data_IF_541341370919
#
_entry.id   IF_541341370919
#
_cell.length_a   1.000
_cell.length_b   1.000
_cell.length_c   1.000
_cell.angle_alpha   90.00
_cell.angle_beta   90.00
_cell.angle_gamma   90.00
#
_symmetry.space_group_name_H-M   'P 1'
#
loop_
_entity.id
_entity.type
_entity.pdbx_description
1 polymer ?
#
# COMPACT_ATOMS: atom_id res chain seq x y z
N UNK A 1 -7.35 -1.39 1.55
CA UNK A 1 -7.66 0.42 2.11
C UNK A 1 -6.26 0.75 2.93
N UNK A 2 -5.62 1.71 2.71
CA UNK A 2 -4.46 1.85 3.50
C UNK A 2 -4.71 3.22 4.43
N UNK A 3 -4.39 2.50 5.76
CA UNK A 3 -4.77 3.57 6.85
C UNK A 3 -4.28 4.34 7.01
N UNK A 4 -3.09 4.69 6.92
CA UNK A 4 -2.14 5.47 7.07
C UNK A 4 -3.00 7.39 6.72
N UNK A 5 -3.25 6.44 5.37
CA UNK A 5 -3.94 7.67 4.56
C UNK A 5 -5.73 7.62 4.98
N UNK A 6 -5.89 6.52 5.50
CA UNK A 6 -7.08 6.77 6.09
C UNK A 6 -7.59 7.66 7.46
N UNK A 7 -6.57 7.28 8.32
CA UNK A 7 -6.12 8.39 9.61
C UNK A 7 -5.82 10.20 9.24
N UNK A 8 -5.10 10.01 8.45
CA UNK A 8 -4.93 11.12 7.72
C UNK A 8 -6.10 12.13 7.02
N UNK A 9 -7.09 11.13 5.91
CA UNK A 9 -7.93 11.42 5.47
C UNK A 9 -9.47 12.12 6.39
N UNK A 10 -9.39 11.38 7.43
CA UNK A 10 -10.15 11.20 8.37
C UNK A 10 -9.61 12.46 9.49
N UNK A 11 -8.80 12.89 9.71
CA UNK A 11 -8.10 13.83 9.77
C UNK A 11 -8.27 15.08 9.36
N UNK A 12 -7.99 14.93 7.73
CA UNK A 12 -8.23 16.23 7.06
C UNK A 12 -9.22 16.65 6.57
N UNK A 13 -10.54 15.30 6.66
CA UNK A 13 -11.99 15.98 6.84
C UNK A 13 -12.16 16.54 8.26
N UNK A 14 -11.85 16.70 9.12
CA UNK A 14 -12.25 16.99 10.69
C UNK A 14 -12.01 18.14 10.84
N UNK A 15 -10.53 18.54 10.23
CA UNK A 15 -10.03 20.08 10.74
C UNK A 15 -10.70 21.50 10.39
N UNK A 16 -10.79 21.96 11.54
CA UNK A 16 -11.14 23.37 11.24
C UNK A 16 -10.56 24.59 10.11
N UNK A 17 -10.66 24.85 9.22
CA UNK A 17 -10.15 25.69 7.99
C UNK A 17 -9.95 26.54 8.64
N UNK A 18 -9.69 27.45 9.76
CA UNK A 18 -9.42 28.41 10.60
C UNK A 18 -8.25 27.69 11.29
N UNK A 19 -8.25 27.12 12.57
CA UNK A 19 -7.01 27.21 13.23
C UNK A 19 -6.29 25.74 13.03
N UNK A 20 -6.91 24.65 11.58
CA UNK A 20 -6.16 23.72 11.04
C UNK A 20 -5.74 22.73 12.22
N UNK A 21 -6.49 22.59 13.37
CA UNK A 21 -6.53 21.36 14.33
C UNK A 21 -7.89 20.82 13.88
N UNK A 22 -8.23 19.75 14.95
CA UNK A 22 -9.60 18.98 14.89
C UNK A 22 -10.70 20.03 15.36
N UNK A 23 -12.10 20.06 14.91
CA UNK A 23 -13.39 20.70 14.91
C UNK A 23 -13.51 20.28 16.43
N UNK A 24 -13.16 21.10 17.64
CA UNK A 24 -13.71 21.96 18.38
C UNK A 24 -14.72 21.85 18.62
N UNK A 25 -16.07 21.72 19.41
CA UNK A 25 -17.22 22.64 19.50
C UNK A 25 -17.68 23.56 18.32
N UNK A 26 -17.83 22.52 16.75
CA UNK A 26 -18.02 22.82 15.66
C UNK A 26 -19.40 24.10 15.68
N UNK A 27 -19.07 24.63 15.10
CA UNK A 27 -20.43 25.89 14.88
C UNK A 27 -20.33 26.09 13.33
N UNK A 28 -22.13 25.85 12.45
CA UNK A 28 -22.16 26.18 11.45
C UNK A 28 -22.70 27.68 11.30
N UNK A 29 -22.04 28.37 10.27
CA UNK A 29 -22.54 29.61 9.39
C UNK A 29 -24.10 29.05 8.59
N UNK A 30 -25.35 29.98 8.59
CA UNK A 30 -25.75 30.02 7.48
C UNK A 30 -25.92 29.08 6.22
N UNK A 31 -24.77 29.27 5.59
CA UNK A 31 -24.10 28.79 4.36
C UNK A 31 -23.56 27.38 4.64
N UNK A 32 -23.71 26.99 5.94
CA UNK A 32 -23.13 24.96 6.09
C UNK A 32 -21.62 25.37 6.40
N UNK A 33 -20.90 26.30 6.08
CA UNK A 33 -19.42 26.62 6.39
C UNK A 33 -19.47 26.44 7.89
N UNK A 34 -18.12 25.45 8.33
CA UNK A 34 -18.28 25.01 9.41
C UNK A 34 -16.61 25.45 9.99
N UNK A 35 -16.75 25.73 11.41
CA UNK A 35 -15.34 26.17 12.37
C UNK A 35 -15.49 25.70 13.72
N UNK A 36 -14.70 25.58 14.28
CA UNK A 36 -14.91 25.80 15.95
C UNK A 36 -15.28 27.01 16.41
N UNK A 37 -15.95 26.76 17.65
CA UNK A 37 -16.63 27.78 18.15
C UNK A 37 -15.31 29.03 18.71
N UNK A 38 -14.26 28.45 19.01
CA UNK A 38 -13.50 29.75 19.53
C UNK A 38 -12.79 30.29 18.33
N UNK A 39 -12.77 29.52 17.12
CA UNK A 39 -12.54 30.34 15.85
C UNK A 39 -13.13 31.65 15.06
N UNK A 40 -14.83 31.41 15.86
CA UNK A 40 -15.52 32.44 14.97
C UNK A 40 -15.51 33.94 15.17
N UNK A 41 -14.17 34.41 16.12
CA UNK A 41 -13.72 35.19 16.74
C UNK A 41 -12.53 36.00 15.68
N UNK A 42 -12.09 34.86 14.55
CA UNK A 42 -11.27 34.88 13.62
C UNK A 42 -12.05 35.40 12.25
N UNK A 43 -13.07 35.05 12.46
CA UNK A 43 -13.74 35.35 11.34
C UNK A 43 -13.76 37.52 10.89
N UNK A 44 -13.77 37.33 9.27
CA UNK A 44 -14.19 38.80 9.21
C UNK A 44 -15.78 39.49 9.40
N UNK A 45 -15.39 40.23 10.45
CA UNK A 45 -17.29 40.78 10.70
C UNK A 45 -18.03 41.79 9.49
N UNK A 46 -18.96 41.58 9.49
CA UNK A 46 -20.50 42.55 8.40
C UNK A 46 -19.28 43.78 8.44
N UNK A 47 -19.45 44.99 7.49
CA UNK A 47 -19.37 46.25 7.65
C UNK A 47 -20.55 46.99 8.49
N UNK A 48 -19.89 47.91 9.31
CA UNK A 48 -21.44 48.25 10.37
C UNK A 48 -22.44 47.16 10.82
N UNK A 49 -22.08 46.28 10.85
CA UNK A 49 -22.92 45.44 11.83
C UNK A 49 -22.15 44.22 12.47
N UNK A 50 -23.13 43.33 13.02
CA UNK A 50 -22.54 42.52 14.13
C UNK A 50 -22.17 40.97 13.38
N UNK A 51 -22.63 40.75 12.08
CA UNK A 51 -22.89 39.46 11.66
C UNK A 51 -21.29 38.69 11.45
N UNK A 52 -21.05 37.81 11.03
CA UNK A 52 -19.64 37.22 10.50
C UNK A 52 -19.76 36.62 9.01
N UNK A 53 -18.64 36.97 8.26
CA UNK A 53 -18.67 36.60 6.73
C UNK A 53 -18.30 35.45 6.78
N UNK A 54 -18.57 34.60 5.49
CA UNK A 54 -18.18 33.17 5.42
C UNK A 54 -16.81 33.69 5.08
N UNK A 55 -15.48 32.79 4.81
CA UNK A 55 -14.56 33.30 4.41
C UNK A 55 -14.38 32.50 3.19
N UNK A 56 -15.49 31.46 2.71
CA UNK A 56 -15.52 30.23 1.15
C UNK A 56 -16.59 30.98 0.35
N UNK A 57 -17.48 32.18 0.84
CA UNK A 57 -18.44 32.54 0.13
C UNK A 57 -19.25 33.97 0.08
N UNK A 58 -18.42 34.69 1.42
CA UNK A 58 -18.57 35.75 1.60
C UNK A 58 -20.25 36.15 2.26
N UNK A 59 -20.68 35.01 2.52
CA UNK A 59 -22.38 35.38 2.81
C UNK A 59 -22.52 35.62 4.58
N UNK A 60 -23.14 36.36 4.92
CA UNK A 60 -23.06 36.57 5.96
C UNK A 60 -24.11 36.00 6.79
N UNK A 61 -23.96 35.52 8.14
CA UNK A 61 -24.16 34.98 8.94
C UNK A 61 -24.68 35.94 10.31
N UNK A 62 -25.96 36.23 11.03
CA UNK A 62 -26.53 37.10 12.20
C UNK A 62 -26.22 35.43 13.28
N UNK A 63 -25.99 36.36 14.72
CA UNK A 63 -26.41 35.34 15.28
C UNK A 63 -27.32 34.09 15.58
N UNK A 64 -28.27 34.24 15.13
CA UNK A 64 -29.87 33.95 15.12
C UNK A 64 -29.80 32.62 14.02
N UNK A 65 -29.07 33.07 13.22
CA UNK A 65 -28.33 32.04 11.55
C UNK A 65 -27.45 30.71 12.13
N UNK A 66 -27.09 31.38 13.21
CA UNK A 66 -25.60 30.16 14.03
C UNK A 66 -26.37 28.86 14.30
N UNK A 67 -25.44 27.86 14.04
CA UNK A 67 -25.62 26.51 15.05
C UNK A 67 -24.74 25.87 15.56
N UNK A 68 -25.33 24.98 16.64
CA UNK A 68 -23.68 24.14 16.97
C UNK A 68 -23.92 22.88 16.25
N UNK A 69 -22.64 22.18 15.91
CA UNK A 69 -22.79 21.26 14.91
C UNK A 69 -22.18 19.91 16.21
N UNK A 70 -23.23 19.83 17.48
CA UNK A 70 -22.96 18.80 18.57
C UNK A 70 -22.72 17.74 17.70
N UNK A 71 -23.46 16.82 16.32
CA UNK A 71 -23.46 15.81 16.55
C UNK A 71 -22.23 15.70 15.59
N UNK A 72 -21.66 16.72 15.07
CA UNK A 72 -20.25 16.59 13.84
C UNK A 72 -18.96 16.30 15.24
N UNK A 73 -19.13 17.47 16.20
CA UNK A 73 -18.46 17.56 17.48
C UNK A 73 -18.02 16.09 17.78
N UNK A 74 -19.59 15.24 18.53
CA UNK A 74 -18.98 14.02 18.70
C UNK A 74 -18.48 13.03 18.22
N UNK A 75 -18.91 12.96 16.67
CA UNK A 75 -18.26 12.29 15.51
C UNK A 75 -16.43 12.60 15.64
N UNK A 76 -16.11 13.59 15.29
CA UNK A 76 -14.63 14.12 15.76
C UNK A 76 -14.09 14.15 16.48
N UNK A 77 -14.89 14.12 18.10
CA UNK A 77 -14.06 13.54 19.19
C UNK A 77 -13.77 11.78 19.11
N UNK A 78 -14.73 11.11 18.87
CA UNK A 78 -14.39 9.92 18.46
C UNK A 78 -13.52 9.30 17.65
N UNK A 79 -13.45 10.24 16.42
CA UNK A 79 -12.35 10.43 14.97
C UNK A 79 -10.84 10.23 16.03
N UNK A 80 -10.79 11.56 16.81
CA UNK A 80 -9.49 11.39 17.59
C UNK A 80 -9.02 10.87 18.64
N UNK A 81 -9.65 10.16 19.27
CA UNK A 81 -9.85 9.14 20.12
C UNK A 81 -9.27 7.94 19.52
N UNK A 82 -10.28 7.83 18.20
CA UNK A 82 -9.79 6.02 17.80
C UNK A 82 -8.20 6.14 16.57
N UNK A 83 -8.00 7.32 16.42
CA UNK A 83 -7.21 7.73 15.63
C UNK A 83 -5.32 7.20 15.97
N UNK A 84 -5.15 6.54 17.05
CA UNK A 84 -4.00 6.43 17.88
C UNK A 84 -3.83 4.63 17.28
N UNK A 85 -5.49 4.34 18.00
CA UNK A 85 -5.15 2.99 17.93
C UNK A 85 -5.53 2.30 16.21
N UNK A 86 -6.29 3.06 15.53
CA UNK A 86 -6.01 2.86 14.19
C UNK A 86 -4.62 2.75 13.91
N UNK A 87 -3.85 3.79 13.76
CA UNK A 87 -2.50 4.22 13.59
C UNK A 87 -1.73 2.85 13.96
N UNK A 88 -1.76 2.29 15.60
CA UNK A 88 -1.26 1.17 15.89
C UNK A 88 -1.44 -0.53 15.15
N UNK A 89 -2.87 -0.65 15.26
CA UNK A 89 -3.13 -1.79 14.62
C UNK A 89 -2.71 -1.72 13.07
N UNK A 90 -2.61 -0.79 12.37
CA UNK A 90 -1.95 -0.69 11.24
C UNK A 90 -0.85 -0.35 10.62
N UNK A 91 0.07 -0.81 11.63
CA UNK A 91 1.54 -0.78 11.35
C UNK A 91 1.92 -2.26 11.61
N UNK A 92 3.18 -2.27 10.62
CA UNK A 92 3.80 -3.81 10.70
C UNK A 92 3.77 -3.77 11.84
N UNK A 93 3.91 -5.51 12.42
CA UNK A 93 4.45 -5.54 13.72
C UNK A 93 5.83 -6.21 13.34
N UNK A 94 7.33 -5.40 13.95
CA UNK A 94 8.22 -6.29 14.12
C UNK A 94 8.82 -7.45 13.89
N UNK A 95 7.94 -8.15 14.79
CA UNK A 95 8.06 -9.49 15.22
C UNK A 95 7.90 -10.26 13.93
N UNK A 96 7.19 -9.79 12.87
CA UNK A 96 6.84 -10.40 11.78
C UNK A 96 8.13 -10.95 10.74
N UNK A 97 9.25 -10.06 11.02
CA UNK A 97 10.70 -10.52 10.19
C UNK A 97 10.87 -11.43 10.66
N UNK A 98 10.71 -12.52 11.90
CA UNK A 98 11.31 -13.66 12.42
C UNK A 98 10.54 -14.74 11.71
N UNK A 99 9.94 -14.72 10.66
CA UNK A 99 9.29 -15.43 9.95
C UNK A 99 10.04 -15.14 8.17
N UNK A 100 10.94 -14.00 8.20
CA UNK A 100 11.54 -13.78 6.63
C UNK A 100 12.14 -15.37 6.06
N UNK A 101 11.33 -15.71 5.11
CA UNK A 101 12.10 -16.82 4.43
C UNK A 101 12.69 -16.73 2.78
N UNK A 102 13.78 -17.40 2.36
CA UNK A 102 14.45 -17.11 1.04
C UNK A 102 13.40 -17.62 0.14
N UNK A 103 13.58 -16.32 -0.57
CA UNK A 103 12.10 -16.90 -1.72
C UNK A 103 13.56 -16.21 -3.01
N UNK A 104 12.83 -17.39 -4.35
CA UNK A 104 14.00 -16.98 -5.47
C UNK A 104 13.07 -17.30 -6.57
N UNK A 105 13.65 -16.57 -7.70
CA UNK A 105 12.22 -16.80 -8.79
C UNK A 105 12.76 -17.85 -9.67
N UNK A 106 11.67 -18.95 -9.79
CA UNK A 106 11.43 -19.94 -10.64
C UNK A 106 11.30 -20.19 -11.96
N UNK A 107 12.38 -19.93 -12.70
CA UNK A 107 12.84 -20.01 -13.97
C UNK A 107 11.85 -20.68 -14.91
N UNK A 108 11.25 -22.04 -14.25
CA UNK A 108 10.85 -22.87 -15.25
C UNK A 108 9.05 -22.10 -15.10
N UNK A 109 8.62 -21.16 -14.33
CA UNK A 109 7.23 -20.99 -14.67
C UNK A 109 7.66 -19.29 -15.55
N UNK A 110 8.58 -18.58 -15.50
CA UNK A 110 8.75 -17.15 -15.99
C UNK A 110 8.19 -17.06 -17.35
N UNK A 111 7.31 -16.48 -17.29
CA UNK A 111 7.43 -15.86 -19.20
C UNK A 111 8.51 -15.80 -20.12
N UNK A 112 8.54 -15.94 -21.06
CA UNK A 112 9.25 -15.93 -21.86
C UNK A 112 9.75 -14.39 -22.58
N UNK A 113 9.74 -13.79 -21.93
CA UNK A 113 10.16 -11.99 -22.40
C UNK A 113 10.51 -11.65 -21.45
N UNK A 114 10.52 -12.75 -20.00
CA UNK A 114 11.22 -11.81 -18.46
C UNK A 114 12.57 -12.23 -18.55
N UNK A 115 13.55 -11.29 -18.05
CA UNK A 115 15.08 -11.59 -17.85
C UNK A 115 15.12 -11.80 -16.51
N UNK A 116 16.08 -12.90 -15.67
CA UNK A 116 15.90 -12.96 -14.10
C UNK A 116 17.62 -13.19 -14.37
N UNK A 117 17.80 -12.11 -13.19
CA UNK A 117 19.26 -12.08 -12.93
C UNK A 117 20.00 -13.57 -12.23
N UNK A 118 20.92 -13.93 -12.47
CA UNK A 118 21.60 -14.69 -12.11
C UNK A 118 21.74 -15.19 -10.72
N UNK A 119 21.44 -14.19 -9.39
CA UNK A 119 21.23 -14.70 -8.26
C UNK A 119 19.59 -14.76 -7.90
N UNK A 120 19.15 -15.11 -9.17
CA UNK A 120 17.22 -15.53 -9.27
C UNK A 120 16.79 -14.48 -8.44
N UNK A 121 17.20 -13.41 -8.11
CA UNK A 121 16.31 -12.23 -7.02
C UNK A 121 15.37 -10.97 -8.29
N UNK A 122 16.03 -10.78 -9.10
CA UNK A 122 15.62 -9.69 -10.23
C UNK A 122 15.02 -10.64 -11.27
N UNK A 123 13.94 -9.69 -11.85
CA UNK A 123 13.49 -9.68 -12.64
C UNK A 123 12.71 -8.10 -13.22
N UNK A 124 12.89 -8.64 -15.15
CA UNK A 124 12.51 -7.57 -15.67
C UNK A 124 12.10 -7.69 -16.66
N UNK A 125 11.15 -6.88 -17.53
CA UNK A 125 10.82 -7.85 -18.52
C UNK A 125 11.27 -7.19 -20.15
N UNK A 126 12.11 -8.17 -21.03
CA UNK A 126 12.47 -7.86 -21.78
C UNK A 126 11.85 -7.53 -23.53
N UNK A 127 12.30 -6.74 -24.59
CA UNK A 127 11.92 -6.76 -25.44
C UNK A 127 11.69 -7.88 -26.38
N UNK A 128 12.45 -9.03 -25.88
CA UNK A 128 12.76 -9.94 -26.95
C UNK A 128 12.43 -11.43 -25.97
N UNK A 129 11.69 -12.73 -26.50
CA UNK A 129 11.74 -13.42 -26.01
C UNK A 129 13.08 -14.84 -25.83
N UNK A 130 13.29 -14.65 -24.78
CA UNK A 130 14.33 -15.61 -24.27
C UNK A 130 13.65 -16.90 -24.49
N UNK A 131 15.23 -17.70 -25.05
CA UNK A 131 15.29 -19.32 -25.65
C UNK A 131 14.78 -20.10 -24.49
N UNK A 132 13.54 -20.29 -23.77
CA UNK A 132 13.32 -21.03 -22.78
C UNK A 132 12.45 -22.21 -23.36
N UNK A 133 12.91 -23.14 -22.69
CA UNK A 133 11.74 -24.56 -22.89
C UNK A 133 10.44 -24.55 -22.41
N UNK A 134 10.03 -24.74 -23.48
CA UNK A 134 8.01 -24.70 -23.40
C UNK A 134 7.83 -25.45 -22.77
N UNK A 135 6.91 -25.38 -21.77
CA UNK A 135 6.77 -26.20 -20.38
C UNK A 135 5.12 -26.14 -19.64
N UNK A 136 4.24 -26.95 -19.12
CA UNK A 136 2.97 -26.40 -18.94
C UNK A 136 3.40 -25.32 -17.59
N UNK A 137 4.03 -25.97 -16.70
CA UNK A 137 4.26 -24.39 -15.83
C UNK A 137 4.39 -23.38 -16.00
N UNK A 138 5.18 -22.81 -17.28
CA UNK A 138 4.97 -22.16 -17.80
C UNK A 138 4.12 -20.72 -18.21
N UNK A 139 4.03 -19.60 -17.79
CA UNK A 139 2.90 -18.54 -18.31
C UNK A 139 3.37 -17.99 -19.82
N UNK A 140 2.58 -18.26 -20.99
CA UNK A 140 3.44 -18.69 -22.23
C UNK A 140 2.38 -16.62 -22.68
N UNK A 141 1.87 -16.17 -21.95
CA UNK A 141 0.89 -15.18 -22.26
C UNK A 141 1.40 -14.48 -21.27
N UNK A 142 0.68 -14.35 -20.07
CA UNK A 142 1.20 -13.22 -18.91
C UNK A 142 2.55 -13.00 -18.75
N UNK A 143 2.88 -11.36 -18.52
CA UNK A 143 4.01 -11.41 -18.49
C UNK A 143 4.42 -11.18 -16.84
N UNK A 144 4.54 -12.79 -16.45
CA UNK A 144 4.72 -12.82 -14.81
C UNK A 144 5.75 -14.31 -14.34
N UNK A 145 6.28 -14.48 -13.37
CA UNK A 145 7.15 -15.48 -12.99
C UNK A 145 6.40 -15.78 -11.52
N UNK A 146 6.51 -17.09 -10.77
CA UNK A 146 6.13 -17.13 -9.55
C UNK A 146 7.82 -17.38 -8.88
N UNK A 147 7.82 -17.46 -7.51
CA UNK A 147 8.76 -17.50 -6.66
C UNK A 147 8.62 -19.02 -5.92
N UNK A 148 10.01 -19.62 -5.38
CA UNK A 148 10.27 -20.61 -4.65
C UNK A 148 10.45 -20.35 -3.57
N UNK A 149 10.39 -21.36 -2.16
CA UNK A 149 9.26 -22.09 -2.28
C UNK A 149 8.22 -21.96 -2.44
N UNK A 150 7.31 -23.14 -2.51
CA UNK A 150 5.60 -22.53 -1.97
C UNK A 150 5.56 -23.23 -0.84
N UNK A 151 3.89 -22.73 -0.71
CA UNK A 151 4.14 -22.40 0.92
C UNK A 151 2.57 -23.53 1.13
N UNK A 152 2.54 -24.52 1.83
CA UNK A 152 1.48 -25.05 2.10
C UNK A 152 0.68 -25.14 3.43
N UNK A 153 1.81 -24.48 4.40
CA UNK A 153 1.18 -24.13 6.06
C UNK A 153 2.11 -23.31 6.35
N UNK A 154 1.84 -22.68 7.64
CA UNK A 154 2.68 -21.69 8.26
C UNK A 154 2.53 -20.05 8.17
N UNK A 155 3.62 -19.16 8.58
CA UNK A 155 3.78 -18.03 8.79
C UNK A 155 5.29 -17.71 8.06
N UNK A 156 5.26 -16.66 6.74
CA UNK A 156 6.10 -16.61 5.92
C UNK A 156 5.80 -15.01 5.72
N UNK A 157 7.40 -14.28 5.42
CA UNK A 157 7.60 -13.04 5.31
C UNK A 157 8.55 -13.09 4.32
N UNK A 158 8.23 -12.13 3.13
CA UNK A 158 9.70 -11.40 2.32
C UNK A 158 9.63 -10.36 1.90
N UNK A 159 10.66 -9.59 1.63
CA UNK A 159 10.23 -7.53 0.56
C UNK A 159 10.33 -7.91 -0.46
N UNK A 160 10.13 -6.94 -1.29
CA UNK A 160 9.92 -6.70 -2.57
C UNK A 160 10.64 -5.54 -2.90
N UNK A 161 11.57 -5.05 -3.78
CA UNK A 161 12.02 -4.06 -4.05
C UNK A 161 11.31 -3.53 -5.14
N UNK A 162 10.78 -2.48 -5.31
CA UNK A 162 9.95 -2.05 -7.29
C UNK A 162 10.78 -1.03 -7.48
N UNK A 163 11.68 -0.13 -6.80
CA UNK A 163 12.62 0.68 -7.26
C UNK A 163 11.30 2.01 -7.84
N UNK A 164 12.03 2.72 -9.08
CA UNK A 164 11.16 3.58 -9.39
C UNK A 164 10.16 3.00 -10.88
N UNK A 165 9.35 1.45 -10.42
CA UNK A 165 8.51 1.25 -11.19
C UNK A 165 7.29 1.95 -11.33
N UNK A 166 6.62 2.07 -12.17
CA UNK A 166 5.37 2.53 -12.65
C UNK A 166 4.19 1.40 -12.47
N UNK A 167 4.67 0.33 -13.10
CA UNK A 167 3.37 -1.04 -13.59
C UNK A 167 4.15 -2.19 -12.27
N UNK A 168 3.31 -3.03 -12.07
CA UNK A 168 3.45 -3.62 -11.53
C UNK A 168 2.42 -4.63 -10.65
N UNK A 169 2.49 -5.98 -10.68
CA UNK A 169 1.44 -6.59 -9.38
C UNK A 169 2.42 -7.48 -8.54
N UNK A 170 2.18 -7.79 -7.19
CA UNK A 170 3.50 -8.90 -6.53
C UNK A 170 2.17 -9.41 -5.37
N UNK A 171 2.49 -10.46 -4.99
CA UNK A 171 1.73 -10.83 -3.84
C UNK A 171 1.93 -12.34 -4.23
N UNK A 172 0.66 -13.68 -3.69
CA UNK A 172 0.74 -14.85 -4.11
C UNK A 172 -0.65 -15.51 -4.85
N UNK A 173 -0.17 -16.57 -5.48
CA UNK A 173 -1.23 -17.07 -6.44
C UNK A 173 -1.42 -18.78 -5.51
N UNK A 174 -2.40 -19.49 -6.21
CA UNK A 174 -2.40 -21.03 -6.11
C UNK A 174 -1.42 -21.28 -7.35
N UNK A 175 -0.52 -22.79 -6.62
CA UNK A 175 -0.03 -23.25 -7.48
C UNK A 175 -0.41 -23.71 -8.66
N UNK A 176 -2.01 -24.27 -8.61
CA UNK A 176 -2.55 -24.76 -9.72
C UNK A 176 -3.48 -23.52 -10.40
N UNK A 177 -2.79 -22.59 -10.13
CA UNK A 177 -3.74 -21.24 -10.87
C UNK A 177 -2.95 -21.12 -12.34
N UNK A 178 -4.56 -21.11 -13.33
CA UNK A 178 -3.80 -21.64 -14.42
C UNK A 178 -3.00 -20.46 -15.13
N UNK A 179 -1.65 -21.15 -16.14
CA UNK A 179 -0.80 -20.73 -16.76
C UNK A 179 -1.05 -20.27 -17.78
N UNK A 180 -1.86 -20.66 -18.76
CA UNK A 180 -1.77 -21.08 -20.68
C UNK A 180 -2.71 -20.16 -20.70
N UNK A 181 -2.76 -19.06 -21.65
CA UNK A 181 -3.26 -18.24 -22.18
C UNK A 181 -3.54 -16.94 -21.16
N UNK A 182 -4.36 -15.66 -21.73
CA UNK A 182 -4.75 -14.69 -20.85
C UNK A 182 -5.25 -15.19 -19.20
N UNK A 183 -4.76 -14.69 -18.42
CA UNK A 183 -4.91 -14.73 -16.72
C UNK A 183 -5.78 -13.12 -16.41
N UNK A 184 -6.90 -13.37 -15.52
CA UNK A 184 -7.61 -12.39 -15.08
C UNK A 184 -6.65 -12.61 -13.49
N UNK A 185 -6.38 -11.19 -12.93
CA UNK A 185 -5.86 -11.27 -11.39
C UNK A 185 -6.77 -11.19 -10.36
N UNK A 186 -7.53 -11.71 -9.92
CA UNK A 186 -8.66 -11.83 -9.15
C UNK A 186 -8.24 -12.87 -8.12
N UNK A 187 -8.64 -12.46 -6.64
CA UNK A 187 -8.81 -13.21 -5.87
C UNK A 187 -10.01 -14.58 -5.41
N UNK A 188 -10.60 -14.39 -5.86
CA UNK A 188 -11.94 -15.48 -6.65
C UNK A 188 -11.19 -16.57 -7.28
N UNK A 189 -10.23 -16.16 -8.43
CA UNK A 189 -9.28 -16.96 -9.43
C UNK A 189 -7.81 -17.32 -8.89
N UNK A 190 -7.82 -17.09 -7.61
CA UNK A 190 -6.59 -17.99 -6.50
C UNK A 190 -5.43 -16.83 -7.11
N UNK A 191 -5.55 -15.27 -7.36
CA UNK A 191 -4.41 -14.54 -7.25
C UNK A 191 -4.76 -13.54 -5.98
N UNK A 192 -3.93 -13.15 -5.24
CA UNK A 192 -4.17 -12.13 -3.55
C UNK A 192 -2.81 -11.36 -3.81
N UNK A 193 -2.85 -10.53 -4.40
CA UNK A 193 -1.93 -9.52 -5.27
C UNK A 193 -2.34 -7.98 -4.99
N UNK A 194 -1.15 -7.30 -5.20
CA UNK A 194 -1.23 -5.66 -5.26
C UNK A 194 -0.85 -5.06 -5.92
N UNK A 195 -0.61 -4.23 -7.05
CA UNK A 195 -0.46 -3.38 -7.95
C UNK A 195 -0.23 -1.94 -7.96
N UNK A 196 -0.06 -1.66 -9.18
CA UNK A 196 0.34 -0.30 -9.55
C UNK A 196 0.04 -0.18 -10.58
N UNK A 197 -0.78 0.94 -11.18
CA UNK A 197 -0.87 1.45 -12.41
C UNK A 197 -0.68 2.77 -13.13
N UNK A 198 -0.12 2.88 -13.76
CA UNK A 198 0.05 4.33 -14.37
C UNK A 198 0.74 4.99 -12.94
N UNK A 199 1.89 4.63 -12.45
CA UNK A 199 2.44 5.25 -11.10
C UNK A 199 1.78 5.96 -10.24
N UNK A 200 0.62 5.71 -10.34
CA UNK A 200 0.13 6.27 -8.92
C UNK A 200 -1.36 5.57 -8.41
N UNK A 201 -2.24 4.57 -9.20
CA UNK A 201 -2.92 3.57 -9.10
C UNK A 201 -2.78 2.76 -8.74
N UNK A 202 -2.82 2.49 -7.10
CA UNK A 202 -2.51 1.23 -7.06
C UNK A 202 -4.31 0.57 -6.48
N UNK A 203 -3.57 -0.79 -6.36
CA UNK A 203 -5.09 -1.28 -6.84
C UNK A 203 -5.08 -2.88 -5.75
N UNK A 204 -5.62 -3.75 -5.14
CA UNK A 204 -5.71 -4.84 -4.58
C UNK A 204 -6.65 -6.10 -5.74
N UNK A 205 -6.23 -6.93 -6.23
CA UNK A 205 -7.09 -8.29 -6.83
C UNK A 205 -8.36 -8.36 -6.39
N UNK A 206 -9.25 -7.53 -5.46
CA UNK A 206 -10.47 -8.04 -5.12
C UNK A 206 -11.68 -8.24 -6.56
N UNK A 207 -12.61 -8.80 -5.89
CA UNK A 207 -13.97 -8.69 -7.10
C UNK A 207 -15.15 -7.59 -6.13
N UNK A 208 -15.13 -6.72 -7.02
CA UNK A 208 -14.59 -5.97 -7.71
C UNK A 208 -13.63 -5.43 -7.05
N UNK A 209 -12.12 -5.00 -8.10
CA UNK A 209 -11.16 -4.33 -7.76
C UNK A 209 -11.08 -3.40 -6.73
N UNK A 210 -10.28 -3.46 -5.72
CA UNK A 210 -10.45 -2.23 -4.46
C UNK A 210 -9.05 -1.71 -4.83
N UNK A 211 -9.17 -0.12 -4.91
CA UNK A 211 -8.41 0.85 -5.35
C UNK A 211 -7.59 1.02 -3.97
N UNK A 212 -6.89 1.39 -3.56
CA UNK A 212 -5.87 1.62 -2.64
C UNK A 212 -5.42 3.46 -2.73
N UNK A 213 -5.39 3.74 -1.01
CA UNK A 213 -4.62 5.12 -1.00
C UNK A 213 -3.33 4.68 -0.67
N UNK A 214 -2.08 4.84 -1.24
CA UNK A 214 -1.16 4.46 -0.60
C UNK A 214 0.33 5.43 -0.64
N UNK A 215 1.11 5.80 -0.09
CA UNK A 215 1.70 6.61 -0.09
C UNK A 215 2.68 6.74 -1.80
N UNK A 216 2.69 7.84 -2.16
CA UNK A 216 3.52 7.86 -4.26
C UNK A 216 5.27 7.54 -3.56
N UNK A 217 5.71 7.07 -2.35
CA UNK A 217 7.30 6.95 -2.51
C UNK A 217 7.38 5.26 -2.20
N UNK A 218 6.40 4.62 -2.38
CA UNK A 218 6.33 3.46 -2.24
C UNK A 218 7.32 2.95 -3.07
N UNK A 219 8.55 2.22 -2.46
CA UNK A 219 9.45 1.69 -3.67
C UNK A 219 9.82 0.43 -2.95
N UNK A 220 9.35 -0.08 -1.63
CA UNK A 220 9.50 -1.40 -1.05
C UNK A 220 8.56 -2.28 -0.53
N UNK A 221 7.75 -3.23 -0.63
CA UNK A 221 6.82 -3.93 -0.04
C UNK A 221 7.34 -5.12 1.03
N UNK A 222 6.89 -5.23 1.86
CA UNK A 222 6.29 -6.58 2.94
C UNK A 222 5.46 -7.09 2.47
N UNK A 223 5.61 -8.45 2.40
CA UNK A 223 4.44 -9.57 2.25
C UNK A 223 4.57 -10.41 3.11
N UNK A 224 3.75 -10.75 4.06
CA UNK A 224 3.10 -11.77 5.10
C UNK A 224 1.94 -12.34 5.01
N UNK A 225 2.32 -13.61 4.78
CA UNK A 225 1.32 -14.65 4.34
C UNK A 225 1.43 -15.43 5.89
N UNK A 226 0.34 -15.56 6.14
CA UNK A 226 -0.20 -16.45 7.42
C UNK A 226 -1.42 -17.78 7.04
N UNK A 227 -0.75 -18.61 6.66
CA UNK A 227 -1.81 -19.79 6.22
C UNK A 227 -2.54 -20.59 7.20
N UNK A 228 -2.23 -19.99 8.59
CA UNK A 228 -3.19 -20.26 10.02
C UNK A 228 -4.40 -19.70 9.95
N UNK A 229 -4.25 -18.56 9.09
CA UNK A 229 -5.12 -17.42 9.47
C UNK A 229 -6.06 -17.30 8.45
N UNK A 230 -5.40 -18.09 7.10
CA UNK A 230 -5.65 -17.67 5.76
C UNK A 230 -5.79 -16.30 5.25
N UNK A 231 -4.43 -15.53 5.74
CA UNK A 231 -4.26 -14.24 5.48
C UNK A 231 -2.95 -14.13 4.49
N UNK A 232 -2.86 -13.05 3.88
CA UNK A 232 -2.33 -12.24 2.88
C UNK A 232 -1.61 -11.04 3.24
N UNK A 233 -0.66 -10.17 3.91
CA UNK A 233 -0.67 -8.64 4.14
C UNK A 233 0.45 -8.11 3.52
N UNK A 234 0.14 -6.56 3.24
CA UNK A 234 1.04 -6.28 2.40
C UNK A 234 1.10 -4.70 3.54
N UNK A 235 2.52 -4.36 3.64
CA UNK A 235 3.24 -3.84 4.32
C UNK A 235 4.10 -2.41 3.68
N UNK A 236 4.20 -1.52 3.84
CA UNK A 236 5.36 -0.34 3.05
C UNK A 236 6.18 -0.42 3.91
N UNK A 237 7.11 -0.86 3.72
CA UNK A 237 8.63 -0.93 4.73
C UNK A 237 9.13 0.17 4.96
N UNK A 238 9.19 1.25 4.73
CA UNK A 238 10.03 2.59 4.77
C UNK A 238 8.73 2.86 5.57
N UNK A 239 8.30 3.13 5.99
CA UNK A 239 7.25 3.62 7.10
C UNK A 239 6.18 2.96 7.87
N UNK A 240 6.16 2.00 7.18
CA UNK A 240 5.37 0.49 8.57
C UNK A 240 4.31 0.42 7.95
N UNK A 241 3.60 1.26 7.21
CA UNK A 241 2.18 1.46 6.65
C UNK A 241 1.79 0.27 6.70
N UNK A 242 0.37 -0.02 6.89
CA UNK A 242 -0.61 -1.19 6.05
C UNK A 242 -0.74 -0.81 4.70
N UNK A 243 -0.90 -1.51 3.79
CA UNK A 243 -1.67 -1.28 2.37
C UNK A 243 -2.87 -2.20 1.82
N UNK A 244 -2.54 -3.57 2.72
CA UNK A 244 -4.04 -4.53 2.11
C UNK A 244 -4.02 -5.91 3.25
N UNK A 245 -4.81 -6.03 3.31
CA UNK A 245 -4.75 -7.73 3.61
C UNK A 245 -6.02 -8.15 3.11
N UNK A 246 -5.71 -9.41 2.44
CA UNK A 246 -6.90 -10.36 2.26
C UNK A 246 -7.11 -11.27 2.95
N UNK A 247 -8.69 -12.02 3.36
CA UNK A 247 -8.25 -13.14 4.15
C UNK A 247 -9.51 -13.77 3.60
N UNK A 248 -9.91 -15.05 3.94
CA UNK A 248 -10.62 -16.04 3.78
C UNK A 248 -9.73 -17.00 2.34
N UNK A 249 -8.38 -17.17 3.08
CA UNK A 249 -7.35 -18.02 1.86
C UNK A 249 -8.17 -19.73 2.23
N UNK A 250 -8.16 -20.34 1.77
CA UNK A 250 -8.27 -21.59 1.85
C UNK A 250 -6.94 -22.46 2.31
N UNK A 251 -7.24 -23.25 3.46
CA UNK A 251 -6.04 -23.69 4.38
C UNK A 251 -5.43 -24.62 3.70
N UNK A 252 -6.40 -25.36 2.30
CA UNK A 252 -5.63 -26.87 1.92
C UNK A 252 -4.82 -26.67 0.36
N UNK A 253 -4.70 -25.04 0.56
CA UNK A 253 -3.95 -24.71 -1.21
C UNK A 253 -2.19 -24.66 -0.82
N UNK A 254 -1.42 -24.52 -1.93
CA UNK A 254 -0.04 -24.38 -1.85
C UNK A 254 -0.12 -22.93 -2.62
N UNK A 255 0.52 -21.97 -1.96
CA UNK A 255 0.57 -20.96 -2.26
C UNK A 255 2.14 -20.56 -2.66
N UNK A 256 1.83 -20.02 -3.92
CA UNK A 256 3.28 -19.35 -4.51
C UNK A 256 3.85 -17.62 -4.50
N UNK A 257 4.84 -17.42 -4.02
CA UNK A 257 5.10 -16.04 -4.51
C UNK A 257 4.72 -16.14 -6.07
N UNK A 258 4.08 -14.63 -5.99
CA UNK A 258 3.70 -13.92 -7.36
C UNK A 258 4.68 -12.43 -8.05
N UNK A 259 5.01 -12.67 -9.15
CA UNK A 259 5.85 -11.37 -9.59
C UNK A 259 5.62 -10.93 -10.39
N UNK A 260 4.81 -9.52 -11.37
CA UNK A 260 4.37 -9.31 -12.64
C UNK A 260 5.48 -8.26 -12.61
N UNK A 261 6.57 -7.87 -13.29
CA UNK A 261 7.29 -6.07 -13.96
C UNK A 261 6.23 -5.70 -14.53
N UNK A 262 6.69 -4.74 -14.85
CA UNK A 262 6.14 -3.93 -15.76
C UNK A 262 6.45 -4.26 -17.45
N UNK A 263 5.25 -4.20 -18.13
CA UNK A 263 5.77 -4.46 -19.36
C UNK A 263 6.83 -3.33 -20.02
N UNK A 264 7.67 -3.69 -20.81
CA UNK A 264 8.32 -2.40 -21.20
C UNK A 264 8.18 -1.69 -22.20
N UNK A 265 7.04 -1.57 -22.80
CA UNK A 265 6.09 -0.29 -23.97
C UNK A 265 5.55 0.62 -22.54
N UNK A 266 5.22 0.13 -21.09
CA UNK A 266 4.35 1.05 -20.34
C UNK A 266 5.85 1.74 -18.98
N UNK A 267 6.87 1.10 -19.37
CA UNK A 267 7.75 1.48 -18.08
C UNK A 267 9.49 0.42 -18.41
N UNK A 268 9.83 0.71 -19.81
CA UNK A 268 10.87 -0.20 -19.95
C UNK A 268 12.43 0.18 -18.67
N UNK A 269 12.49 0.62 -17.88
CA UNK A 269 13.23 0.42 -16.66
C UNK A 269 13.13 -0.14 -15.78
N UNK A 270 11.37 -0.83 -15.34
CA UNK A 270 10.59 -1.37 -14.47
C UNK A 270 11.17 -2.68 -14.38
N UNK A 271 11.24 -3.10 -12.85
CA UNK A 271 12.00 -4.32 -12.15
C UNK A 271 11.66 -4.99 -10.92
N UNK A 272 11.52 -5.62 -10.77
CA UNK A 272 11.08 -6.41 -9.33
C UNK A 272 12.55 -6.89 -8.70
N UNK A 273 12.82 -6.40 -7.58
CA UNK A 273 13.53 -7.24 -6.57
C UNK A 273 13.69 -7.84 -5.64
N UNK A 274 13.60 -9.42 -5.29
CA UNK A 274 13.24 -9.80 -3.95
C UNK A 274 14.68 -9.82 -3.20
N UNK A 275 14.29 -8.62 -1.98
CA UNK A 275 15.40 -8.25 -1.06
C UNK A 275 16.00 -9.63 -0.33
N UNK A 276 17.16 -9.73 0.15
CA UNK A 276 17.76 -10.71 0.90
C UNK A 276 17.13 -11.08 2.30
N UNK A 277 17.55 -12.32 2.64
CA UNK A 277 16.99 -12.13 4.15
C UNK A 277 18.09 -11.58 5.40
N UNK A 278 17.84 -10.68 6.19
CA UNK A 278 18.71 -9.97 6.84
C UNK A 278 19.67 -10.95 7.89
N UNK A 279 20.45 -11.27 7.86
CA UNK A 279 20.94 -12.12 8.76
C UNK A 279 21.22 -11.03 10.01
N UNK A 280 20.80 -11.00 11.23
CA UNK A 280 21.15 -10.26 12.17
C UNK A 280 22.80 -10.18 13.09
N UNK A 281 23.51 -11.11 12.15
CA UNK A 281 24.90 -11.07 12.31
C UNK A 281 25.88 -10.86 11.13
N UNK A 282 25.39 -9.63 10.31
CA UNK A 282 26.04 -9.27 9.44
C UNK A 282 25.85 -8.02 9.60
N UNK A 283 26.09 -7.12 10.85
CA UNK A 283 26.47 -6.04 10.58
C UNK A 283 28.28 -5.96 10.87
N UNK A 284 28.33 -5.82 9.24
CA UNK A 284 29.84 -5.22 9.21
C UNK A 284 29.71 -3.99 9.60
N UNK A 285 31.09 -3.72 10.58
CA UNK A 285 31.32 -2.23 10.85
C UNK A 285 32.03 -2.15 9.77
N UNK A 286 31.75 -0.64 9.37
CA UNK A 286 32.32 0.34 8.25
C UNK A 286 34.11 0.08 8.44
N UNK A 287 34.85 -0.31 7.83
CA UNK A 287 35.90 -0.18 7.84
C UNK A 287 36.22 0.80 7.43
N UNK A 288 36.68 2.11 8.69
CA UNK A 288 37.66 2.69 8.46
C UNK A 288 38.82 2.88 8.26
N UNK A 289 39.42 2.92 6.66
CA UNK A 289 40.37 2.77 5.60
C UNK A 289 40.63 4.73 5.83
N UNK A 290 41.25 5.22 7.06
CA UNK A 290 41.92 6.60 7.06
C UNK A 290 42.75 5.85 8.41
N UNK A 291 44.10 5.64 7.72
CA UNK A 291 45.27 5.97 7.73
C UNK A 291 46.64 6.42 6.66
N UNK A 292 46.93 7.78 6.79
CA UNK A 292 48.13 8.36 6.04
C UNK A 292 49.14 7.53 6.33
N UNK A 293 50.30 8.50 5.79
CA UNK A 293 51.72 8.61 5.38
C UNK A 293 52.06 7.70 5.21
N UNK A 294 52.99 7.09 3.96
CA UNK A 294 54.31 8.23 3.36
C UNK A 294 54.21 8.43 1.99
#
# INVERSE_FOLDING_TARGET
>A
VNTVAMAEHFKERSRCLVCLTYLERPMYLKCGYVCCLRCMDSLQKEPNGHGLLCPSCSVVSQKEDMRPGTHLGRLVSKIKELEPQLRATLQMNPKMRKFQVEVTLDVDTANHHLIISEDLKSVRCGYSKQNRRVRPERFDYAICVLGSPGFPSGRHYWEVDMGTSKEWDVGVCRDSAKRQGPILLSSELGFWTVGLRNGDLFQASTMPVTVLSVSPRLHRLGIFLDMNFGTVSFYHISDGSHIFTFTGIPAVELLRPFFAPANPFTDGQGFLRICPVMNPGIVSSPVDSDTEHF
#
